data_IF_189662599927
#
_entry.id   IF_189662599927
#
_cell.length_a   1.000
_cell.length_b   1.000
_cell.length_c   1.000
_cell.angle_alpha   90.00
_cell.angle_beta   90.00
_cell.angle_gamma   90.00
#
_symmetry.space_group_name_H-M   'P 1'
#
loop_
_entity.id
_entity.type
_entity.pdbx_description
1 polymer ?
#
# COMPACT_ATOMS: atom_id res chain seq x y z
N UNK A 1 -31.24 12.21 17.40
CA UNK A 1 -30.59 11.06 18.62
C UNK A 1 -28.84 11.47 16.85
N UNK A 2 -27.83 11.09 17.87
CA UNK A 2 -26.42 11.28 16.96
C UNK A 2 -26.38 9.80 16.33
N UNK A 3 -26.88 9.88 15.22
CA UNK A 3 -26.53 8.59 14.17
C UNK A 3 -25.34 7.81 14.48
N UNK A 4 -25.28 6.88 15.81
CA UNK A 4 -23.88 6.33 15.38
C UNK A 4 -23.06 5.69 14.48
N UNK A 5 -22.14 5.24 14.06
CA UNK A 5 -21.20 4.37 13.42
C UNK A 5 -22.04 3.11 13.39
N UNK A 6 -22.22 2.24 12.58
CA UNK A 6 -22.46 0.82 12.91
C UNK A 6 -21.42 0.03 13.50
N UNK A 7 -21.78 -1.06 14.65
CA UNK A 7 -20.25 -1.44 15.05
C UNK A 7 -19.90 -2.28 13.90
N UNK A 8 -18.22 -1.91 14.54
CA UNK A 8 -17.21 -2.78 13.96
C UNK A 8 -15.99 -3.03 14.88
N UNK A 9 -15.48 -4.33 14.99
CA UNK A 9 -14.31 -4.60 15.85
C UNK A 9 -13.12 -4.97 15.21
N UNK A 10 -13.59 -5.13 13.90
CA UNK A 10 -12.53 -5.95 12.97
C UNK A 10 -12.10 -5.53 11.53
N UNK A 11 -11.25 -5.33 11.00
CA UNK A 11 -11.66 -4.82 9.43
C UNK A 11 -12.01 -5.89 8.43
N UNK A 12 -12.40 -7.07 8.63
CA UNK A 12 -12.80 -7.93 8.57
C UNK A 12 -14.56 -7.71 8.65
N UNK A 13 -15.09 -6.83 9.75
CA UNK A 13 -16.39 -6.72 9.98
C UNK A 13 -16.55 -5.76 9.29
N UNK A 14 -16.06 -4.77 9.03
CA UNK A 14 -15.83 -3.75 8.00
C UNK A 14 -16.16 -3.63 6.39
N UNK A 15 -15.18 -5.01 6.47
CA UNK A 15 -15.38 -5.29 4.41
C UNK A 15 -16.52 -6.23 4.39
N UNK A 16 -17.14 -6.96 5.45
CA UNK A 16 -18.36 -7.61 5.34
C UNK A 16 -19.42 -6.69 4.88
N UNK A 17 -19.29 -5.85 6.19
CA UNK A 17 -20.58 -4.51 5.94
C UNK A 17 -20.48 -3.68 4.79
N UNK A 18 -19.44 -3.03 4.58
CA UNK A 18 -19.38 -2.98 3.39
C UNK A 18 -19.89 -3.58 2.18
N UNK A 19 -19.66 -4.59 1.66
CA UNK A 19 -19.57 -5.56 0.75
C UNK A 19 -20.89 -5.99 0.64
N UNK A 20 -21.51 -5.83 1.47
CA UNK A 20 -23.00 -5.74 1.72
C UNK A 20 -23.88 -4.56 0.97
N UNK A 21 -23.38 -3.69 1.12
CA UNK A 21 -23.98 -2.47 0.45
C UNK A 21 -23.49 -1.81 -1.35
N UNK A 22 -22.21 -2.63 -1.53
CA UNK A 22 -21.79 -2.21 -2.44
C UNK A 22 -22.38 -2.69 -3.65
N UNK A 23 -23.18 -3.59 -3.81
CA UNK A 23 -24.26 -4.77 -4.68
C UNK A 23 -23.07 -5.94 -5.32
N UNK A 24 -23.36 -6.76 -5.87
CA UNK A 24 -22.94 -7.75 -6.48
C UNK A 24 -21.47 -7.28 -7.55
N UNK A 25 -21.46 -6.46 -8.43
CA UNK A 25 -20.80 -5.88 -9.12
C UNK A 25 -19.78 -4.80 -8.43
N UNK A 26 -19.62 -4.20 -7.36
CA UNK A 26 -18.64 -3.32 -7.24
C UNK A 26 -18.02 -4.32 -5.62
N UNK A 27 -18.90 -4.80 -5.04
CA UNK A 27 -18.29 -5.77 -4.37
C UNK A 27 -17.32 -6.82 -5.06
N UNK A 28 -17.77 -7.17 -5.92
CA UNK A 28 -16.37 -8.40 -6.70
C UNK A 28 -15.74 -7.77 -7.29
N UNK A 29 -15.58 -6.62 -7.58
CA UNK A 29 -14.56 -5.48 -8.49
C UNK A 29 -13.17 -5.09 -7.06
N UNK A 30 -13.83 -4.70 -6.11
CA UNK A 30 -12.97 -3.92 -4.86
C UNK A 30 -12.16 -5.68 -4.40
N UNK A 31 -13.20 -6.72 -3.97
CA UNK A 31 -12.78 -8.06 -2.89
C UNK A 31 -12.19 -8.71 -3.65
N UNK A 32 -12.09 -8.72 -5.51
CA UNK A 32 -11.27 -9.96 -6.11
C UNK A 32 -10.01 -9.41 -6.54
N UNK A 33 -9.76 -10.39 -7.72
CA UNK A 33 -8.08 -10.34 -8.53
C UNK A 33 -8.26 -11.19 -9.54
N UNK A 34 -7.32 -11.21 -9.42
CA UNK A 34 -6.65 -12.50 -11.14
C UNK A 34 -7.01 -13.79 -11.21
N UNK A 35 -8.02 -14.36 -12.38
CA UNK A 35 -8.09 -15.77 -12.18
C UNK A 35 -8.62 -16.04 -11.20
N UNK A 36 -8.39 -17.22 -10.46
CA UNK A 36 -8.58 -18.29 -9.75
C UNK A 36 -8.37 -17.50 -7.93
N UNK A 37 -8.27 -16.05 -7.90
CA UNK A 37 -7.89 -16.02 -6.82
C UNK A 37 -6.87 -16.39 -5.91
N UNK A 38 -6.31 -17.07 -6.57
CA UNK A 38 -5.22 -18.13 -5.72
C UNK A 38 -4.21 -17.13 -5.19
N UNK A 39 -3.44 -16.44 -5.88
CA UNK A 39 -2.22 -15.16 -5.09
C UNK A 39 -3.60 -14.01 -3.91
N UNK A 40 -4.65 -13.85 -4.79
CA UNK A 40 -5.60 -13.28 -3.22
C UNK A 40 -5.33 -14.01 -2.38
N UNK A 41 -5.53 -15.37 -2.16
CA UNK A 41 -6.34 -15.87 -0.75
C UNK A 41 -5.04 -15.75 -0.09
N UNK A 42 -3.57 -16.45 -1.43
CA UNK A 42 -2.45 -16.75 -0.75
C UNK A 42 -1.88 -15.12 0.13
N UNK A 43 -2.60 -14.50 -0.43
CA UNK A 43 -1.34 -13.05 0.11
C UNK A 43 -1.78 -12.61 1.87
N UNK A 44 -3.43 -13.04 2.20
CA UNK A 44 -3.77 -13.00 3.67
C UNK A 44 -3.52 -14.26 4.44
N UNK A 45 -3.38 -15.33 3.58
CA UNK A 45 -3.00 -16.36 4.42
C UNK A 45 -1.38 -16.82 4.97
N UNK A 46 -0.86 -15.77 4.20
CA UNK A 46 0.85 -15.91 4.44
C UNK A 46 0.99 -15.56 5.87
N UNK A 47 0.57 -14.07 5.84
CA UNK A 47 0.65 -13.53 7.60
C UNK A 47 0.63 -14.89 8.66
N UNK A 48 -0.14 -15.90 8.75
CA UNK A 48 -0.14 -16.98 9.71
C UNK A 48 0.40 -17.93 9.68
N UNK A 49 1.51 -17.69 8.56
CA UNK A 49 2.54 -19.09 8.80
C UNK A 49 3.64 -18.38 9.68
N UNK A 50 3.79 -17.29 9.88
CA UNK A 50 4.63 -16.22 11.30
C UNK A 50 4.25 -16.14 12.22
N UNK A 51 4.47 -16.68 13.42
CA UNK A 51 4.10 -16.67 15.08
C UNK A 51 5.04 -15.60 15.75
N UNK A 52 4.26 -14.79 16.29
CA UNK A 52 4.88 -13.57 16.72
C UNK A 52 5.69 -14.04 18.33
N UNK A 53 6.74 -13.84 18.55
CA UNK A 53 7.50 -14.18 19.76
C UNK A 53 7.35 -13.74 21.25
N UNK A 54 6.37 -13.38 22.21
CA UNK A 54 6.36 -12.53 23.42
C UNK A 54 7.59 -12.59 24.15
N UNK A 55 7.64 -11.72 24.40
CA UNK A 55 8.65 -11.40 25.18
C UNK A 55 8.43 -10.51 26.99
N UNK A 56 8.40 -11.38 27.70
CA UNK A 56 7.38 -10.83 29.19
C UNK A 56 8.43 -9.76 30.01
N UNK A 57 8.25 -9.00 30.73
CA UNK A 57 8.83 -8.25 31.64
C UNK A 57 9.95 -7.27 31.52
N UNK A 58 9.12 -6.68 29.90
CA UNK A 58 9.41 -5.40 29.29
C UNK A 58 9.29 -4.36 29.90
N UNK A 59 9.88 -3.04 29.85
CA UNK A 59 9.37 -2.20 29.84
C UNK A 59 8.51 -1.55 28.52
N UNK A 60 7.04 -1.11 28.90
CA UNK A 60 6.25 -1.30 27.26
C UNK A 60 5.05 -0.16 27.91
N UNK A 61 5.26 0.49 28.57
CA UNK A 61 4.35 1.38 29.23
C UNK A 61 4.20 2.63 28.14
N UNK A 62 5.05 2.94 27.23
CA UNK A 62 5.09 3.89 26.30
C UNK A 62 5.57 3.20 25.17
N UNK A 63 4.86 3.12 23.93
CA UNK A 63 5.25 2.68 22.98
C UNK A 63 5.12 3.41 21.60
N UNK A 64 6.12 3.74 21.10
CA UNK A 64 6.57 4.70 19.61
C UNK A 64 6.48 3.92 18.44
N UNK A 65 5.10 4.20 17.95
CA UNK A 65 4.36 3.38 16.89
C UNK A 65 5.26 4.27 15.44
N UNK A 66 6.07 5.47 15.43
CA UNK A 66 5.90 6.54 14.44
C UNK A 66 7.69 5.92 13.92
N UNK A 67 6.87 6.69 12.36
CA UNK A 67 8.71 6.34 11.33
C UNK A 67 8.47 7.54 10.73
N UNK A 68 9.15 7.09 9.35
CA UNK A 68 9.44 7.93 8.01
C UNK A 68 9.14 7.64 6.77
N UNK A 69 8.49 8.49 6.05
CA UNK A 69 8.61 7.65 5.01
C UNK A 69 8.11 9.44 3.97
N UNK A 70 8.62 9.33 2.69
CA UNK A 70 8.56 10.42 2.01
C UNK A 70 9.06 11.40 2.70
N UNK A 71 10.07 11.39 2.91
CA UNK A 71 10.91 12.48 4.20
C UNK A 71 9.91 13.21 5.21
N UNK A 72 9.04 12.59 5.21
CA UNK A 72 8.36 13.11 6.60
C UNK A 72 7.76 12.37 7.58
N UNK A 73 7.58 12.48 8.64
CA UNK A 73 7.37 11.62 10.08
C UNK A 73 5.99 11.09 9.98
N UNK A 74 5.43 10.10 9.87
CA UNK A 74 4.17 9.77 10.34
C UNK A 74 4.08 9.02 11.40
N UNK A 75 2.74 8.89 11.55
CA UNK A 75 2.44 8.24 13.42
C UNK A 75 2.48 6.57 13.37
N UNK A 76 2.68 5.85 12.40
CA UNK A 76 2.25 4.44 12.23
C UNK A 76 2.67 3.97 10.84
N UNK A 77 3.79 3.16 11.05
CA UNK A 77 4.00 2.70 9.97
C UNK A 77 3.21 1.52 8.76
N UNK A 78 2.48 2.64 8.45
CA UNK A 78 1.12 2.28 7.84
C UNK A 78 1.00 3.52 6.87
N UNK A 79 -0.07 2.92 5.43
CA UNK A 79 -0.40 3.93 5.00
C UNK A 79 -0.88 3.22 3.66
N UNK A 80 -2.07 4.33 3.02
CA UNK A 80 -3.05 3.57 2.11
C UNK A 80 -2.11 3.70 0.71
N UNK A 81 -2.14 2.30 0.28
CA UNK A 81 -1.73 2.02 -1.36
C UNK A 81 -2.89 2.75 -1.96
N UNK A 82 -1.84 3.15 -3.89
CA UNK A 82 -3.01 3.98 -4.32
C UNK A 82 -3.91 2.84 -5.29
N UNK A 83 -5.01 3.25 -4.60
CA UNK A 83 -6.25 2.40 -5.20
C UNK A 83 -7.26 3.45 -5.91
N UNK A 84 -7.78 2.51 -7.29
CA UNK A 84 -8.60 3.52 -7.92
C UNK A 84 -10.02 3.63 -7.56
N UNK A 85 -10.66 4.68 -8.40
CA UNK A 85 -12.06 4.88 -7.98
C UNK A 85 -13.14 4.51 -6.40
N UNK A 86 -12.47 5.71 -5.77
CA UNK A 86 -13.10 5.46 -4.36
C UNK A 86 -14.57 5.83 -4.30
N UNK A 87 -14.63 6.88 -5.60
CA UNK A 87 -16.16 7.44 -5.65
C UNK A 87 -17.33 6.52 -5.49
N UNK A 88 -17.17 4.78 -6.15
CA UNK A 88 -17.66 4.18 -6.12
C UNK A 88 -18.60 3.74 -4.61
N UNK A 89 -17.84 3.72 -3.49
CA UNK A 89 -17.52 3.13 -2.20
C UNK A 89 -18.35 4.15 -1.48
N UNK A 90 -18.24 5.44 -1.66
CA UNK A 90 -18.65 6.90 -1.23
C UNK A 90 -18.30 8.10 -1.93
N UNK A 91 -19.78 8.78 -2.60
CA UNK A 91 -19.69 10.19 -3.13
C UNK A 91 -18.68 10.80 -3.05
N UNK A 92 -17.36 11.11 -1.58
CA UNK A 92 -17.02 12.24 -0.88
C UNK A 92 -15.15 11.16 -1.78
N UNK A 93 -15.40 10.15 -1.75
CA UNK A 93 -14.45 8.88 -2.49
C UNK A 93 -12.48 9.60 -1.68
N UNK A 94 -11.54 9.88 -2.56
CA UNK A 94 -10.22 9.85 -1.87
C UNK A 94 -10.51 11.45 -1.19
N UNK A 95 -11.48 11.98 -1.72
CA UNK A 95 -11.23 13.39 -0.32
C UNK A 95 -11.65 12.67 0.67
N UNK A 96 -12.39 11.87 1.23
CA UNK A 96 -12.80 11.65 2.62
C UNK A 96 -11.61 10.95 2.84
N UNK A 97 -11.40 10.09 2.42
CA UNK A 97 -9.77 8.72 2.84
C UNK A 97 -8.62 9.53 2.86
N UNK A 98 -8.76 11.11 2.37
CA UNK A 98 -7.52 12.01 2.32
C UNK A 98 -7.90 12.62 4.32
N UNK A 99 -8.53 12.77 3.72
CA UNK A 99 -9.44 13.58 5.50
C UNK A 99 -9.06 12.19 6.42
N UNK A 100 -9.44 11.01 6.53
CA UNK A 100 -9.19 10.16 7.22
C UNK A 100 -7.25 10.34 7.60
N UNK A 101 -6.82 9.60 6.88
CA UNK A 101 -5.41 9.58 6.63
C UNK A 101 -4.42 10.99 6.84
N UNK A 102 -4.88 12.34 6.90
CA UNK A 102 -4.30 13.42 7.26
C UNK A 102 -5.08 13.38 9.06
N UNK A 103 -6.09 12.84 9.35
CA UNK A 103 -6.17 13.08 11.19
C UNK A 103 -5.22 11.98 11.71
N UNK A 104 -5.28 10.62 11.18
CA UNK A 104 -4.31 9.63 11.65
C UNK A 104 -2.60 10.07 11.72
N UNK A 105 -2.25 10.98 10.65
CA UNK A 105 -1.15 11.09 10.68
C UNK A 105 -0.28 10.18 9.96
N UNK A 106 -0.96 9.62 8.76
CA UNK A 106 -0.93 8.38 7.78
C UNK A 106 0.07 8.81 6.78
N UNK A 107 0.71 8.08 5.66
CA UNK A 107 0.96 8.32 4.25
C UNK A 107 -0.28 7.98 3.60
N UNK A 108 -0.25 8.61 2.31
CA UNK A 108 -1.51 8.50 1.23
C UNK A 108 -0.82 8.11 -0.27
N UNK A 109 -0.69 7.23 -0.57
CA UNK A 109 -0.57 6.67 -2.06
C UNK A 109 -2.04 7.24 -2.77
N UNK A 110 -1.81 8.15 -3.57
CA UNK A 110 -3.09 8.75 -4.69
C UNK A 110 -2.96 7.53 -5.96
N UNK A 111 -3.89 7.44 -6.86
CA UNK A 111 -4.01 6.53 -8.09
C UNK A 111 -4.23 8.13 -8.77
N UNK A 112 -3.20 8.09 -9.91
CA UNK A 112 -3.95 8.52 -11.34
C UNK A 112 -5.26 8.15 -12.05
N UNK A 113 -5.69 6.58 -11.71
CA UNK A 113 -7.59 6.48 -11.59
C UNK A 113 -8.18 6.93 -11.08
N UNK A 114 -7.60 7.68 -9.83
CA UNK A 114 -8.41 8.33 -8.61
C UNK A 114 -9.72 9.03 -9.23
N UNK A 115 -11.27 8.93 -8.86
CA UNK A 115 -12.32 9.96 -9.10
C UNK A 115 -12.20 11.39 -8.36
N UNK A 116 -11.17 11.75 -7.85
CA UNK A 116 -11.02 13.14 -7.61
C UNK A 116 -9.75 13.61 -7.86
N UNK A 117 -9.54 14.92 -8.23
CA UNK A 117 -8.26 15.50 -8.39
C UNK A 117 -7.28 15.57 -7.58
N UNK A 118 -6.08 15.25 -7.93
CA UNK A 118 -4.96 15.33 -6.85
C UNK A 118 -4.72 16.45 -5.98
N UNK A 119 -5.18 17.56 -6.53
CA UNK A 119 -5.99 18.84 -5.61
C UNK A 119 -6.56 18.85 -4.90
N UNK A 120 -7.55 18.35 -5.29
CA UNK A 120 -8.74 18.45 -4.36
C UNK A 120 -8.45 17.67 -2.70
N UNK A 121 -7.89 16.52 -3.46
CA UNK A 121 -7.54 15.04 -2.06
C UNK A 121 -6.37 15.97 -1.22
N UNK A 122 -5.22 16.33 -1.40
CA UNK A 122 -4.33 17.05 -1.01
C UNK A 122 -4.74 18.09 -0.57
N UNK A 123 -5.65 19.20 -0.67
CA UNK A 123 -5.76 20.05 -0.23
C UNK A 123 -6.95 19.77 1.16
N UNK A 124 -8.08 19.05 1.01
CA UNK A 124 -8.90 18.35 1.74
C UNK A 124 -8.07 17.67 3.07
N UNK A 125 -6.94 17.23 2.89
CA UNK A 125 -5.82 16.27 3.90
C UNK A 125 -5.48 17.34 4.70
N UNK A 126 -4.63 18.68 3.83
CA UNK A 126 -4.57 20.05 4.39
C UNK A 126 -5.47 20.61 5.46
N UNK A 127 -6.31 20.48 5.01
CA UNK A 127 -7.62 21.44 5.69
C UNK A 127 -7.83 20.31 7.04
N UNK A 128 -8.01 19.21 7.19
CA UNK A 128 -8.44 18.05 8.08
C UNK A 128 -7.40 18.06 9.08
N UNK A 129 -5.72 18.40 9.41
CA UNK A 129 -5.11 18.24 10.00
C UNK A 129 -3.69 18.48 9.69
N UNK A 130 -2.84 18.03 10.90
CA UNK A 130 -1.15 19.03 10.39
C UNK A 130 -0.32 18.67 9.14
N UNK A 131 -1.05 18.26 8.62
CA UNK A 131 -0.47 17.25 7.03
C UNK A 131 -0.07 16.13 6.76
N UNK A 132 -0.20 15.22 6.23
CA UNK A 132 0.03 13.62 6.08
C UNK A 132 1.10 13.61 4.68
N UNK A 133 2.12 12.74 4.78
CA UNK A 133 2.97 12.77 2.68
C UNK A 133 2.24 11.74 2.15
N UNK A 134 2.21 12.37 0.74
CA UNK A 134 1.19 12.21 0.12
C UNK A 134 2.24 11.52 -0.91
N UNK A 135 2.22 10.31 -2.26
CA UNK A 135 2.45 9.77 -2.78
C UNK A 135 1.55 9.88 -4.11
N UNK A 136 2.04 10.14 -5.19
CA UNK A 136 0.99 10.12 -6.63
C UNK A 136 1.47 9.02 -6.81
N UNK A 137 0.63 8.02 -7.74
CA UNK A 137 0.76 6.77 -8.34
C UNK A 137 0.79 6.97 -9.91
N UNK A 138 1.26 6.21 -11.00
CA UNK A 138 1.31 6.12 -12.14
C UNK A 138 1.53 4.66 -12.71
N UNK A 139 0.78 4.53 -13.52
CA UNK A 139 1.90 3.23 -14.64
C UNK A 139 1.77 2.96 -16.32
N UNK A 140 1.59 4.31 -16.49
CA UNK A 140 1.76 5.00 -17.63
C UNK A 140 2.96 5.09 -18.49
N UNK A 141 3.95 4.17 -18.35
CA UNK A 141 5.19 3.78 -18.80
C UNK A 141 5.20 4.61 -20.58
N UNK A 142 4.43 3.99 -20.99
CA UNK A 142 4.55 4.81 -22.78
C UNK A 142 3.92 5.74 -22.76
N UNK A 143 2.88 6.58 -21.78
CA UNK A 143 2.80 7.99 -21.77
C UNK A 143 3.43 9.31 -21.40
N UNK A 144 4.48 9.12 -21.81
CA UNK A 144 5.79 9.86 -21.35
C UNK A 144 5.20 11.53 -20.89
N UNK A 145 4.75 12.33 -22.04
CA UNK A 145 4.23 13.24 -21.93
C UNK A 145 2.99 13.95 -21.07
N UNK A 146 2.41 12.49 -20.77
CA UNK A 146 0.98 12.53 -19.63
C UNK A 146 1.68 12.52 -18.84
N UNK A 147 2.02 11.83 -17.69
CA UNK A 147 3.07 11.70 -16.90
C UNK A 147 4.03 12.80 -16.67
N UNK A 148 4.65 13.57 -17.14
CA UNK A 148 5.48 14.67 -17.23
C UNK A 148 4.43 15.37 -16.71
N UNK A 149 3.76 15.71 -17.41
CA UNK A 149 2.16 16.93 -16.92
C UNK A 149 1.81 16.38 -15.78
N UNK A 150 1.80 15.58 -15.23
CA UNK A 150 1.26 14.74 -14.11
C UNK A 150 2.18 15.43 -12.99
N UNK A 151 3.20 14.91 -13.21
CA UNK A 151 4.06 14.81 -12.15
C UNK A 151 4.71 16.33 -11.45
N UNK A 152 4.63 17.72 -13.00
CA UNK A 152 4.14 19.41 -12.78
C UNK A 152 2.80 19.22 -12.04
N UNK A 153 2.17 18.87 -12.00
CA UNK A 153 1.01 19.33 -11.12
C UNK A 153 1.08 18.99 -9.72
N UNK A 154 1.57 17.76 -9.59
CA UNK A 154 1.58 16.87 -8.21
C UNK A 154 2.69 17.92 -7.65
N UNK A 155 3.83 18.08 -8.22
CA UNK A 155 4.71 18.52 -7.45
C UNK A 155 4.34 20.31 -6.93
N UNK A 156 3.95 20.68 -7.86
CA UNK A 156 3.31 21.99 -7.59
C UNK A 156 2.42 22.33 -6.40
N UNK A 157 1.30 21.43 -6.00
CA UNK A 157 0.32 21.36 -4.59
C UNK A 157 1.35 20.30 -3.86
N UNK A 158 2.06 20.11 -3.77
CA UNK A 158 3.21 19.42 -2.86
C UNK A 158 2.80 18.00 -2.77
N UNK A 159 2.56 16.62 -3.70
CA UNK A 159 2.73 15.67 -3.47
C UNK A 159 4.74 15.01 -2.82
N UNK A 160 5.04 14.12 -2.54
CA UNK A 160 6.58 14.12 -1.87
C UNK A 160 7.23 13.11 -2.96
N UNK A 161 6.09 12.08 -3.19
CA UNK A 161 6.79 10.98 -3.96
C UNK A 161 5.76 10.56 -5.24
N UNK A 162 6.68 10.34 -6.23
CA UNK A 162 6.51 9.22 -7.26
C UNK A 162 5.92 7.76 -6.68
N UNK A 163 5.28 6.81 -6.93
CA UNK A 163 5.04 5.64 -6.56
C UNK A 163 5.06 5.01 -8.41
N UNK A 164 5.69 4.55 -8.83
CA UNK A 164 5.83 3.79 -10.54
C UNK A 164 5.32 2.87 -10.22
N UNK A 165 3.90 2.57 -10.93
CA UNK A 165 3.75 0.96 -10.72
C UNK A 165 4.43 0.51 -11.78
N UNK A 166 5.21 -1.12 -11.67
CA UNK A 166 5.76 -1.70 -12.76
C UNK A 166 5.26 -3.06 -12.96
N UNK A 167 4.11 -3.55 -12.48
CA UNK A 167 3.55 -4.83 -12.14
C UNK A 167 2.80 -5.01 -13.28
N UNK A 168 2.53 -3.91 -13.78
CA UNK A 168 1.35 -3.89 -14.93
C UNK A 168 1.89 -4.00 -16.03
N UNK A 169 2.81 -4.70 -17.02
CA UNK A 169 3.07 -4.57 -18.72
C UNK A 169 1.92 -4.90 -19.14
N UNK A 170 0.97 -5.66 -18.71
CA UNK A 170 -0.24 -6.07 -19.19
C UNK A 170 -1.23 -6.02 -18.31
N UNK A 171 -2.55 -5.95 -18.51
CA UNK A 171 -3.87 -5.94 -17.20
C UNK A 171 -3.66 -7.60 -16.78
N UNK A 172 -3.87 -7.85 -15.75
CA UNK A 172 -4.46 -9.31 -14.85
C UNK A 172 -5.87 -9.87 -15.63
N UNK A 173 -5.92 -10.63 -15.63
CA UNK A 173 -7.31 -11.27 -16.30
C UNK A 173 -8.13 -11.42 -15.13
N UNK A 174 -9.38 -10.44 -14.92
CA UNK A 174 -10.23 -10.54 -13.69
C UNK A 174 -11.29 -10.85 -14.18
N UNK A 175 -11.93 -12.41 -13.71
CA UNK A 175 -12.86 -12.98 -14.59
C UNK A 175 -14.26 -12.36 -13.96
N UNK A 176 -14.69 -11.55 -13.06
CA UNK A 176 -15.40 -10.68 -12.45
C UNK A 176 -15.67 -9.55 -13.38
N UNK A 177 -14.69 -8.95 -13.50
CA UNK A 177 -14.57 -7.92 -14.66
C UNK A 177 -15.03 -7.98 -15.91
N UNK A 178 -15.10 -9.37 -16.64
CA UNK A 178 -16.10 -10.05 -17.75
C UNK A 178 -17.19 -10.16 -17.13
N UNK A 179 -17.37 -10.75 -16.09
CA UNK A 179 -18.97 -11.29 -15.80
C UNK A 179 -19.77 -9.96 -15.80
N UNK A 180 -19.37 -9.04 -14.73
CA UNK A 180 -20.10 -8.04 -14.18
C UNK A 180 -19.88 -6.39 -14.75
N UNK A 181 -19.12 -6.42 -16.29
CA UNK A 181 -18.52 -5.07 -16.28
C UNK A 181 -18.16 -4.44 -15.54
N UNK A 182 -17.40 -2.98 -16.05
CA UNK A 182 -16.39 -2.09 -14.86
C UNK A 182 -16.79 -0.87 -15.48
N UNK A 183 -17.56 -0.50 -16.33
CA UNK A 183 -17.83 1.35 -16.62
C UNK A 183 -17.76 1.92 -15.40
N UNK A 184 -17.16 2.71 -15.95
CA UNK A 184 -17.19 3.88 -14.86
C UNK A 184 -18.89 4.74 -14.61
N UNK A 185 -19.60 4.58 -13.52
CA UNK A 185 -20.70 4.81 -13.07
C UNK A 185 -21.00 6.00 -13.78
N UNK A 186 -22.02 6.35 -14.30
CA UNK A 186 -22.01 8.11 -14.90
C UNK A 186 -22.39 9.06 -13.81
N UNK A 187 -21.86 10.29 -14.51
CA UNK A 187 -21.26 11.41 -13.92
C UNK A 187 -20.00 11.51 -12.78
N UNK A 188 -19.53 10.26 -13.10
CA UNK A 188 -17.96 9.27 -12.37
C UNK A 188 -17.02 10.06 -13.58
N UNK A 189 -15.81 11.00 -13.15
CA UNK A 189 -14.73 10.64 -13.58
C UNK A 189 -13.40 10.85 -13.70
N UNK A 190 -12.40 10.79 -14.27
CA UNK A 190 -10.40 10.62 -14.31
C UNK A 190 -9.91 12.13 -14.09
N UNK A 191 -10.13 12.89 -13.30
CA UNK A 191 -9.60 13.89 -13.68
C UNK A 191 -8.16 14.60 -13.32
N UNK A 192 -7.41 13.19 -13.31
CA UNK A 192 -6.14 13.12 -13.26
C UNK A 192 -5.75 12.48 -14.52
N UNK A 193 -6.40 12.36 -15.59
CA UNK A 193 -5.91 11.67 -16.82
C UNK A 193 -6.41 12.73 -17.95
N UNK A 194 -5.48 12.89 -19.04
CA UNK A 194 -5.50 13.97 -19.71
C UNK A 194 -5.54 13.40 -21.33
N UNK A 195 -5.83 12.04 -21.22
CA UNK A 195 -6.21 11.79 -22.65
C UNK A 195 -7.82 10.85 -22.43
N UNK A 196 -8.52 10.24 -23.27
CA UNK A 196 -9.45 10.11 -23.50
C UNK A 196 -9.55 8.41 -22.72
N UNK A 197 -9.55 7.89 -21.72
CA UNK A 197 -9.96 6.57 -21.38
C UNK A 197 -11.27 6.46 -20.84
N UNK A 198 -11.96 5.63 -22.15
CA UNK A 198 -12.93 5.39 -21.82
C UNK A 198 -13.29 4.49 -20.60
N UNK A 199 -12.39 3.91 -20.33
CA UNK A 199 -12.39 2.67 -19.08
C UNK A 199 -10.58 2.48 -18.80
N UNK A 200 -10.00 1.39 -17.99
CA UNK A 200 -9.25 0.84 -17.42
C UNK A 200 -8.53 0.09 -18.27
N UNK A 201 -9.71 -0.75 -18.85
CA UNK A 201 -9.35 -1.63 -19.58
C UNK A 201 -8.99 -1.88 -21.61
N UNK A 202 -9.32 -0.68 -21.46
CA UNK A 202 -9.14 0.25 -22.97
C UNK A 202 -7.79 0.74 -22.98
N UNK A 203 -7.11 0.95 -22.18
CA UNK A 203 -5.40 1.69 -21.99
C UNK A 203 -4.51 0.81 -22.37
N UNK A 204 -3.81 1.38 -23.30
CA UNK A 204 -2.80 1.05 -23.86
C UNK A 204 -1.66 0.43 -23.29
N UNK A 205 -1.02 -0.20 -22.62
CA UNK A 205 -0.31 -1.11 -22.07
C UNK A 205 1.23 -1.02 -22.53
N UNK A 206 2.55 -0.39 -21.94
CA UNK A 206 3.61 -0.97 -22.49
C UNK A 206 4.13 -1.82 -21.97
N UNK A 207 4.44 -3.15 -22.93
CA UNK A 207 5.06 -3.91 -22.74
C UNK A 207 6.64 -4.22 -22.68
N UNK A 208 7.41 -3.38 -23.59
CA UNK A 208 8.58 -2.89 -23.72
C UNK A 208 9.34 -2.35 -23.02
N UNK A 209 8.85 -1.51 -21.74
CA UNK A 209 9.79 -0.63 -20.83
C UNK A 209 10.67 -1.28 -20.30
N UNK A 210 12.04 -1.20 -19.84
CA UNK A 210 13.04 -2.35 -19.24
C UNK A 210 13.64 -0.82 -18.56
N UNK A 211 14.55 -1.55 -17.70
CA UNK A 211 15.27 -0.95 -16.20
C UNK A 211 16.34 -0.10 -17.31
N UNK A 212 16.84 -0.04 -18.48
CA UNK A 212 18.06 0.42 -18.68
C UNK A 212 17.32 1.75 -19.62
N UNK A 213 16.19 1.74 -20.38
CA UNK A 213 15.81 2.61 -20.66
C UNK A 213 14.80 3.68 -20.02
N UNK A 214 13.81 3.24 -19.64
CA UNK A 214 12.88 3.55 -18.28
C UNK A 214 13.37 4.86 -17.39
N UNK A 215 14.26 3.21 -16.61
CA UNK A 215 14.58 4.14 -15.26
C UNK A 215 15.25 5.65 -15.03
N UNK A 216 16.35 5.60 -16.29
CA UNK A 216 16.98 6.78 -16.76
C UNK A 216 16.34 8.08 -17.06
N UNK A 217 15.05 7.71 -17.76
CA UNK A 217 13.88 8.66 -18.23
C UNK A 217 13.46 9.11 -16.92
N UNK A 218 12.84 8.28 -16.32
CA UNK A 218 12.00 8.41 -15.38
C UNK A 218 12.58 9.59 -14.23
N UNK A 219 13.80 9.30 -14.02
CA UNK A 219 14.42 9.75 -13.08
C UNK A 219 15.31 11.54 -13.53
N UNK A 220 15.30 11.47 -14.88
CA UNK A 220 14.81 12.67 -15.32
C UNK A 220 13.82 13.80 -15.07
N UNK A 221 13.21 13.22 -15.50
CA UNK A 221 11.64 13.63 -15.21
C UNK A 221 11.18 14.05 -14.19
N UNK A 222 11.42 13.23 -13.38
CA UNK A 222 10.58 12.93 -11.66
C UNK A 222 11.59 14.82 -11.05
N UNK A 223 10.52 15.58 -10.79
CA UNK A 223 11.15 17.12 -9.93
C UNK A 223 12.20 16.28 -8.73
N UNK A 224 12.76 16.95 -8.53
CA UNK A 224 14.03 16.54 -7.64
C UNK A 224 13.50 16.72 -6.20
N UNK A 225 12.27 17.36 -5.81
CA UNK A 225 11.49 17.88 -4.74
C UNK A 225 10.64 15.92 -4.35
N UNK A 226 10.55 15.41 -5.30
CA UNK A 226 9.75 14.45 -4.88
C UNK A 226 10.60 12.62 -5.71
N UNK A 227 10.77 11.73 -4.19
CA UNK A 227 11.32 10.55 -4.11
C UNK A 227 10.33 9.45 -5.24
N UNK A 228 11.49 8.77 -5.73
CA UNK A 228 10.83 7.40 -6.79
C UNK A 228 10.81 6.84 -6.29
N UNK A 229 9.74 5.98 -5.88
CA UNK A 229 9.67 4.66 -5.64
C UNK A 229 8.95 3.82 -6.70
N UNK A 230 9.49 2.55 -6.42
CA UNK A 230 8.85 1.93 -7.85
C UNK A 230 8.06 0.63 -6.85
N UNK A 231 6.89 0.47 -7.46
CA UNK A 231 5.83 -0.90 -6.67
C UNK A 231 5.41 -1.38 -7.95
N UNK A 232 5.65 -2.64 -7.06
CA UNK A 232 5.52 -4.11 -7.70
C UNK A 232 6.93 -4.82 -8.11
N UNK A 233 7.98 -4.24 -7.34
CA UNK A 233 8.84 -5.60 -7.33
C UNK A 233 8.37 -6.59 -6.43
N UNK A 234 8.94 -7.63 -6.97
CA UNK A 234 9.03 -9.34 -6.34
C UNK A 234 10.29 -9.61 -6.00
N UNK A 235 11.26 -9.35 -6.64
CA UNK A 235 12.77 -10.19 -6.43
C UNK A 235 13.88 -9.35 -6.07
N UNK A 236 14.93 -10.41 -5.42
CA UNK A 236 16.19 -9.29 -5.02
C UNK A 236 16.83 -8.61 -6.53
N UNK A 237 16.50 -9.28 -7.43
CA UNK A 237 17.23 -8.86 -8.85
C UNK A 237 16.72 -7.60 -9.11
N UNK A 238 15.31 -7.39 -9.37
CA UNK A 238 14.87 -5.84 -9.34
C UNK A 238 14.99 -5.24 -8.40
N UNK A 239 15.24 -5.40 -6.91
CA UNK A 239 15.94 -4.34 -6.01
C UNK A 239 17.21 -4.03 -6.36
N UNK A 240 17.77 -4.64 -6.85
CA UNK A 240 18.98 -4.56 -7.21
C UNK A 240 19.58 -3.64 -8.38
N UNK A 241 18.31 -3.68 -9.54
CA UNK A 241 18.18 -2.91 -10.95
C UNK A 241 17.90 -1.57 -10.27
N UNK A 242 16.43 -1.50 -9.46
CA UNK A 242 15.96 -0.60 -8.95
C UNK A 242 16.91 0.31 -8.84
N UNK A 243 17.57 -0.06 -7.49
CA UNK A 243 18.67 0.41 -6.92
C UNK A 243 19.68 1.29 -7.65
N UNK A 244 20.32 0.54 -8.55
CA UNK A 244 21.17 1.33 -9.74
C UNK A 244 21.02 2.71 -9.95
N UNK A 245 19.81 3.62 -9.91
CA UNK A 245 19.97 4.75 -10.08
C UNK A 245 19.83 5.42 -8.30
N UNK A 246 20.62 6.58 -7.80
CA UNK A 246 20.66 6.99 -6.85
C UNK A 246 19.29 7.66 -6.65
N UNK A 247 18.32 7.73 -7.56
CA UNK A 247 17.18 8.52 -7.18
C UNK A 247 15.70 7.71 -6.37
N UNK A 248 16.07 6.71 -7.10
CA UNK A 248 15.24 5.27 -6.29
C UNK A 248 14.95 5.47 -4.69
N UNK A 249 14.37 5.87 -4.13
CA UNK A 249 14.35 6.10 -2.77
C UNK A 249 13.90 4.90 -1.87
N UNK A 250 12.80 4.35 -2.36
CA UNK A 250 12.42 3.24 -1.79
C UNK A 250 11.70 2.26 -3.30
N UNK A 251 11.39 0.81 -2.92
CA UNK A 251 10.73 -0.16 -3.75
C UNK A 251 9.01 -0.34 -2.55
N UNK A 252 8.42 -1.02 -3.57
CA UNK A 252 7.26 -1.87 -2.61
C UNK A 252 7.08 -3.02 -3.18
N UNK A 253 7.25 -4.15 -2.67
CA UNK A 253 7.00 -5.49 -2.49
C UNK A 253 5.65 -5.50 -2.69
N UNK A 254 5.41 -5.71 -3.81
CA UNK A 254 3.55 -5.80 -4.49
C UNK A 254 3.10 -6.97 -5.80
N UNK A 255 2.37 -7.85 -5.53
CA UNK A 255 1.16 -8.53 -6.65
C UNK A 255 0.29 -7.81 -7.01
N UNK A 256 0.35 -5.86 -6.36
CA UNK A 256 -1.20 -5.37 -7.16
C UNK A 256 -1.94 -6.15 -6.23
N UNK A 257 -1.87 -6.41 -4.88
CA UNK A 257 -3.02 -7.16 -4.02
C UNK A 257 -3.40 -8.22 -4.66
N UNK A 258 -2.76 -9.30 -5.45
CA UNK A 258 -3.41 -10.37 -6.28
C UNK A 258 -3.85 -9.97 -7.89
N UNK A 259 -3.95 -8.54 -8.30
CA UNK A 259 -4.87 -8.47 -9.28
C UNK A 259 -3.85 -8.55 -10.57
N UNK A 260 -2.96 -8.80 -10.96
CA UNK A 260 -2.20 -9.07 -11.40
C UNK A 260 -1.60 -10.61 -12.41
N UNK A 261 -0.99 -10.99 -11.95
CA UNK A 261 -0.62 -12.70 -12.38
C UNK A 261 -1.06 -13.30 -10.87
N UNK A 262 -1.71 -14.30 -11.44
CA UNK A 262 -2.37 -15.41 -10.43
C UNK A 262 -1.54 -16.42 -10.19
N UNK A 263 -1.58 -17.20 -8.94
CA UNK A 263 -0.28 -18.47 -9.06
C UNK A 263 0.95 -17.58 -8.51
N UNK A 264 1.15 -16.11 -8.15
CA UNK A 264 2.50 -15.91 -8.08
C UNK A 264 2.34 -15.75 -6.54
N UNK A 265 3.79 -16.02 -5.70
CA UNK A 265 3.68 -16.12 -4.51
C UNK A 265 2.89 -14.92 -3.02
N UNK A 266 2.76 -14.80 -1.69
CA UNK A 266 2.33 -13.81 -1.11
C UNK A 266 3.44 -12.98 -1.28
N UNK A 267 2.95 -11.60 -1.15
CA UNK A 267 4.25 -10.68 -1.04
C UNK A 267 4.93 -10.82 0.25
N UNK A 268 4.27 -11.23 1.27
CA UNK A 268 5.08 -11.45 2.53
C UNK A 268 6.16 -12.47 2.30
N UNK A 269 5.67 -13.41 1.79
CA UNK A 269 7.07 -14.53 1.21
C UNK A 269 8.45 -13.66 0.35
N UNK A 270 7.85 -12.86 -0.72
CA UNK A 270 8.94 -12.44 -1.25
C UNK A 270 9.96 -10.84 -0.72
N UNK A 271 9.01 -10.89 0.76
CA UNK A 271 9.91 -9.59 1.58
C UNK A 271 11.36 -10.01 2.18
N UNK A 272 11.13 -10.84 2.67
CA UNK A 272 13.02 -10.78 3.46
C UNK A 272 14.10 -11.40 2.35
N UNK A 273 13.79 -11.88 1.44
CA UNK A 273 15.11 -11.62 0.64
C UNK A 273 14.92 -10.25 -0.51
N UNK A 274 13.88 -9.75 -1.20
CA UNK A 274 13.49 -7.75 -1.02
C UNK A 274 14.44 -7.10 -0.19
N UNK A 275 14.36 -7.57 1.25
CA UNK A 275 14.72 -6.94 2.10
C UNK A 275 16.23 -6.75 2.69
N UNK A 276 17.07 -8.33 2.27
CA UNK A 276 17.80 -8.55 2.04
C UNK A 276 18.91 -7.92 1.24
N UNK A 277 18.37 -7.95 0.03
CA UNK A 277 18.86 -7.23 -1.26
C UNK A 277 18.83 -5.77 -1.00
N UNK A 278 18.13 -4.91 -0.56
CA UNK A 278 18.23 -3.32 0.00
C UNK A 278 18.75 -3.43 0.82
N UNK A 279 18.63 -4.22 2.23
CA UNK A 279 20.07 -3.80 2.93
C UNK A 279 21.43 -4.01 2.73
N UNK A 280 21.41 -4.87 1.46
CA UNK A 280 23.07 -5.11 0.49
C UNK A 280 23.21 -3.48 -0.01
N UNK A 281 22.29 -3.40 -0.73
CA UNK A 281 22.83 -1.79 -1.30
C UNK A 281 22.59 -0.62 0.15
N UNK A 282 22.00 -0.38 0.66
CA UNK A 282 22.36 0.17 1.91
C UNK A 282 23.52 0.18 2.75
N UNK A 283 24.14 -0.65 2.75
CA UNK A 283 25.41 -0.69 3.01
C UNK A 283 26.49 0.36 2.17
N UNK A 284 26.33 0.60 0.61
CA UNK A 284 27.32 1.48 -0.22
C UNK A 284 26.73 2.54 -0.23
N UNK A 285 25.21 2.50 0.38
CA UNK A 285 24.38 4.24 -0.07
C UNK A 285 24.66 4.97 0.84
N UNK A 286 25.15 6.50 0.82
CA UNK A 286 25.55 7.78 2.07
C UNK A 286 24.14 7.47 2.62
N UNK A 287 24.54 8.22 3.95
CA UNK A 287 23.62 8.40 5.07
C UNK A 287 22.65 9.42 4.16
N UNK A 288 21.41 8.94 4.08
CA UNK A 288 20.18 9.75 4.36
C UNK A 288 19.76 9.47 2.91
N UNK A 289 20.29 8.39 2.19
CA UNK A 289 19.91 8.06 1.10
C UNK A 289 19.47 6.84 0.83
N UNK A 290 18.91 5.85 2.29
CA UNK A 290 18.62 4.13 2.14
C UNK A 290 17.33 4.82 1.25
N UNK A 291 17.28 3.06 0.75
CA UNK A 291 16.42 2.76 -0.42
C UNK A 291 15.64 1.73 0.62
N UNK A 292 14.38 2.51 0.81
CA UNK A 292 13.52 2.32 1.77
C UNK A 292 12.40 1.05 0.86
N UNK A 293 11.95 0.07 2.58
CA UNK A 293 11.42 -1.29 1.71
C UNK A 293 9.91 -0.99 2.39
N UNK A 294 8.70 -0.61 1.45
CA UNK A 294 7.28 -0.89 1.66
C UNK A 294 6.85 -1.83 1.06
N UNK A 295 5.64 -2.53 1.57
CA UNK A 295 4.96 -3.86 1.62
C UNK A 295 3.30 -3.47 1.10
N UNK A 296 2.72 -4.34 -0.08
CA UNK A 296 1.60 -4.01 0.42
C UNK A 296 0.89 -5.71 -0.15
N UNK A 297 -0.51 -5.85 -0.29
CA UNK A 297 -0.72 -7.04 -0.21
C UNK A 297 -0.77 -7.97 1.49
N UNK A 298 -2.18 -7.95 1.46
CA UNK A 298 -3.05 -9.57 2.65
C UNK A 298 -2.95 -8.48 3.55
N UNK A 299 -2.35 -7.76 4.12
CA UNK A 299 -2.74 -6.89 5.49
C UNK A 299 -4.58 -6.01 6.29
N UNK A 300 -4.48 -7.04 7.28
CA UNK A 300 -5.79 -7.16 7.51
C UNK A 300 -5.80 -6.35 9.38
N UNK A 301 -4.72 -6.79 9.98
CA UNK A 301 -4.86 -6.65 11.09
C UNK A 301 -3.06 -5.95 11.49
N UNK A 302 -3.29 -5.37 13.05
CA UNK A 302 -2.21 -5.00 13.38
C UNK A 302 -0.71 -5.57 13.88
N UNK A 303 -0.57 -6.60 14.06
CA UNK A 303 -0.31 -7.74 13.64
C UNK A 303 0.44 -8.48 12.82
N UNK A 304 0.00 -8.07 11.30
CA UNK A 304 0.66 -8.00 9.61
C UNK A 304 0.94 -7.01 9.88
N UNK A 305 0.69 -5.58 10.12
CA UNK A 305 2.02 -4.60 9.99
C UNK A 305 3.44 -4.81 10.68
N UNK A 306 3.23 -5.43 12.42
CA UNK A 306 4.20 -6.11 12.91
C UNK A 306 4.88 -7.00 12.67
N UNK A 307 4.24 -8.12 11.40
CA UNK A 307 5.07 -9.38 11.16
C UNK A 307 5.71 -8.89 9.47
N UNK A 308 5.29 -7.77 9.37
CA UNK A 308 5.90 -7.27 7.52
C UNK A 308 7.15 -6.67 8.49
N UNK A 309 7.06 -5.77 9.48
CA UNK A 309 8.31 -5.04 9.71
C UNK A 309 9.25 -6.04 10.26
N UNK A 310 8.73 -7.18 11.24
CA UNK A 310 9.70 -7.62 11.34
C UNK A 310 10.70 -8.81 10.50
N UNK A 311 9.95 -8.86 9.02
CA UNK A 311 10.56 -9.66 8.25
C UNK A 311 11.37 -8.47 6.81
N UNK A 312 11.63 -7.12 7.94
CA UNK A 312 12.39 -6.09 6.99
C UNK A 312 11.86 -4.86 6.31
N UNK A 313 10.43 -4.91 6.15
CA UNK A 313 9.76 -3.68 5.77
C UNK A 313 10.28 -2.82 6.83
N UNK A 314 10.21 -1.12 6.07
CA UNK A 314 10.04 0.15 6.72
C UNK A 314 8.89 0.52 6.94
N UNK A 315 7.62 0.35 5.70
CA UNK A 315 6.50 0.72 5.48
C UNK A 315 5.31 -0.10 5.31
N UNK A 316 4.00 -0.05 5.81
CA UNK A 316 3.30 -1.46 5.23
C UNK A 316 2.62 -0.38 4.65
N UNK A 317 1.24 -1.11 3.08
CA UNK A 317 0.84 -0.38 2.49
C UNK A 317 -0.92 -1.10 2.09
N UNK A 318 -2.06 -0.71 2.46
CA UNK A 318 -3.38 -0.92 1.76
C UNK A 318 -3.94 -0.50 1.52
N UNK A 319 -4.58 -0.95 0.16
CA UNK A 319 -5.55 -0.20 -0.64
C UNK A 319 -7.10 -0.50 -0.60
N UNK A 320 -7.61 -2.20 -0.40
CA UNK A 320 -8.43 -2.48 -0.21
C UNK A 320 -9.67 -1.35 1.36
N UNK A 321 -8.31 -1.36 2.13
CA UNK A 321 -9.28 -1.01 3.50
C UNK A 321 -10.04 -0.09 3.62
N UNK A 322 -9.23 1.39 3.11
CA UNK A 322 -9.50 2.48 2.56
C UNK A 322 -11.41 2.42 1.98
N UNK A 323 -11.14 1.85 0.78
CA UNK A 323 -12.83 1.48 0.02
C UNK A 323 -13.57 1.00 0.85
N UNK A 324 -13.20 0.25 1.32
CA UNK A 324 -14.51 -0.73 2.62
C UNK A 324 -14.80 -0.03 3.76
N UNK A 325 -14.03 1.17 4.41
CA UNK A 325 -14.09 1.65 5.35
C UNK A 325 -14.86 2.82 4.74
N UNK A 326 -14.66 2.99 3.59
CA UNK A 326 -15.99 4.44 2.91
C UNK A 326 -17.51 3.90 2.68
N UNK A 327 -17.15 2.98 2.08
CA UNK A 327 -18.71 1.89 1.82
C UNK A 327 -19.59 1.59 3.30
N UNK A 328 -18.58 1.61 4.35
CA UNK A 328 -18.86 1.15 5.66
C UNK A 328 -19.97 2.49 6.38
N UNK A 329 -18.88 3.78 6.17
CA UNK A 329 -19.80 4.77 6.90
C UNK A 329 -18.96 6.30 6.04
N UNK A 330 -18.34 6.32 5.39
CA UNK A 330 -17.53 7.19 4.77
C UNK A 330 -16.63 7.48 5.22
N UNK A 331 -16.33 8.82 5.31
CA UNK A 331 -14.97 9.19 6.29
C UNK A 331 -14.62 8.43 7.58
N UNK A 332 -15.54 8.58 8.61
CA UNK A 332 -15.60 7.89 9.97
C UNK A 332 -15.43 6.13 9.53
N UNK A 333 -15.71 5.36 8.72
CA UNK A 333 -15.52 3.80 8.27
C UNK A 333 -13.81 4.29 8.06
N UNK A 334 -13.38 4.70 7.30
CA UNK A 334 -11.99 4.94 7.15
C UNK A 334 -11.13 5.27 8.46
N UNK A 335 -11.67 6.41 9.40
CA UNK A 335 -10.97 6.17 9.94
C UNK A 335 -11.44 4.93 11.44
N UNK A 336 -12.56 4.62 11.39
CA UNK A 336 -12.86 3.44 12.45
C UNK A 336 -11.89 2.12 11.75
N UNK A 337 -11.24 2.34 10.93
CA UNK A 337 -10.73 1.19 10.27
C UNK A 337 -9.12 1.64 10.44
N UNK A 338 -8.60 2.56 10.42
CA UNK A 338 -7.31 3.34 10.60
C UNK A 338 -6.77 2.82 12.03
N UNK A 339 -8.10 3.57 13.16
CA UNK A 339 -8.21 3.29 14.64
C UNK A 339 -8.17 1.37 15.38
N UNK A 340 -8.83 0.82 14.79
CA UNK A 340 -8.70 -0.77 14.64
C UNK A 340 -7.27 -1.10 14.43
N UNK A 341 -6.52 -0.73 13.27
CA UNK A 341 -5.30 -1.12 12.90
C UNK A 341 -4.07 -0.41 13.89
N UNK A 342 -4.45 0.53 14.31
CA UNK A 342 -3.59 1.58 14.94
C UNK A 342 -3.46 0.61 16.63
N UNK A 343 -4.92 0.53 17.42
CA UNK A 343 -5.23 -0.19 17.97
C UNK A 343 -4.13 -1.57 18.02
N UNK A 344 -5.00 -2.40 17.40
CA UNK A 344 -4.52 -3.85 17.01
C UNK A 344 -2.62 -3.75 16.79
N UNK A 345 -1.74 -2.98 16.39
CA UNK A 345 -0.39 -2.75 16.16
C UNK A 345 0.21 -2.18 17.47
N UNK A 346 -0.35 -1.75 18.36
CA UNK A 346 0.23 -0.87 19.24
C UNK A 346 0.09 -1.96 21.14
N UNK A 347 -1.03 -2.71 21.05
CA UNK A 347 -1.35 -4.04 21.45
C UNK A 347 -0.04 -5.18 21.41
N UNK A 348 -0.04 -5.59 19.75
CA UNK A 348 0.58 -6.50 19.52
C UNK A 348 2.53 -6.12 19.66
N UNK A 349 2.33 -4.69 19.69
CA UNK A 349 4.11 -4.16 20.25
C UNK A 349 4.09 -4.15 21.70
N UNK A 350 2.91 -4.12 22.60
CA UNK A 350 2.97 -4.24 24.04
C UNK A 350 3.66 -5.74 24.08
N UNK A 351 2.70 -6.78 23.84
CA UNK A 351 2.73 -8.22 24.11
C UNK A 351 4.20 -8.51 23.74
N UNK A 352 4.21 -8.28 22.73
CA UNK A 352 5.85 -8.75 21.80
C UNK A 352 7.12 -8.08 22.84
N UNK A 353 6.78 -7.24 23.19
CA UNK A 353 7.50 -6.93 24.11
C UNK A 353 8.75 -5.92 23.37
N UNK A 354 8.00 -4.84 22.65
CA UNK A 354 8.99 -4.20 21.93
C UNK A 354 8.27 -2.59 21.97
N UNK A 355 8.78 -1.57 22.25
CA UNK A 355 8.68 -0.49 23.10
C UNK A 355 8.71 0.69 21.55
N UNK A 356 9.14 0.02 20.62
CA UNK A 356 9.83 0.84 19.56
C UNK A 356 9.42 0.14 17.96
N UNK A 357 9.56 0.98 17.20
CA UNK A 357 9.40 0.22 15.78
C UNK A 357 10.87 -0.36 15.10
N UNK A 358 11.81 0.26 15.68
CA UNK A 358 13.26 0.06 15.97
C UNK A 358 13.68 -1.42 16.67
N UNK A 359 12.90 -1.58 17.49
CA UNK A 359 13.02 -3.24 18.02
C UNK A 359 12.19 -4.14 17.96
N UNK A 360 11.03 -4.12 16.78
CA UNK A 360 10.64 -4.92 15.69
C UNK A 360 11.76 -5.62 14.50
N UNK A 361 12.45 -6.83 15.04
CA UNK A 361 13.07 -7.57 14.02
C UNK A 361 12.86 -9.07 13.74
N UNK A 362 13.57 -9.71 12.79
CA UNK A 362 13.35 -11.46 12.75
C UNK A 362 12.78 -11.72 14.06
N UNK A 363 14.00 -11.93 15.09
CA UNK A 363 13.75 -12.49 16.19
C UNK A 363 12.45 -12.53 17.13
N UNK A 364 12.12 -11.61 16.90
CA UNK A 364 10.62 -11.29 17.11
C UNK A 364 9.46 -12.33 16.59
N UNK A 365 9.58 -13.81 15.70
CA UNK A 365 9.18 -14.23 15.10
C UNK A 365 9.72 -15.62 14.89
N UNK A 366 8.70 -16.44 14.77
CA UNK A 366 8.89 -17.85 14.61
C UNK A 366 8.17 -18.61 13.16
N UNK A 367 8.62 -19.26 12.22
CA UNK A 367 8.05 -20.02 11.83
C UNK A 367 7.23 -21.20 11.92
N UNK A 368 5.94 -21.48 11.72
CA UNK A 368 5.54 -23.08 11.68
C UNK A 368 6.23 -24.41 10.82
N UNK A 369 6.76 -24.96 10.80
CA UNK A 369 7.43 -25.89 10.11
C UNK A 369 6.39 -27.44 9.76
N UNK A 370 5.77 -27.13 8.86
CA UNK A 370 5.53 -28.71 8.85
C UNK A 370 4.42 -29.26 9.55
N UNK A 371 3.63 -28.01 10.41
CA UNK A 371 2.09 -28.35 10.68
C UNK A 371 2.63 -29.42 12.25
N UNK A 372 3.45 -29.51 12.75
CA UNK A 372 3.95 -30.48 13.81
C UNK A 372 4.19 -29.46 14.98
N UNK A 373 3.41 -29.86 16.49
CA UNK A 373 3.78 -29.66 17.26
C UNK A 373 5.26 -29.27 18.30
N UNK A 374 5.96 -28.35 18.05
CA UNK A 374 7.26 -28.62 18.70
C UNK A 374 8.31 -27.98 17.50
N UNK A 375 7.77 -28.12 15.93
CA UNK A 375 8.88 -27.35 15.42
C UNK A 375 8.77 -25.91 14.67
N UNK A 376 8.65 -25.04 15.90
CA UNK A 376 8.47 -24.02 15.69
C UNK A 376 10.28 -23.08 15.58
N UNK A 377 10.64 -22.71 14.41
CA UNK A 377 11.80 -22.49 13.72
C UNK A 377 11.89 -20.84 13.94
N UNK A 378 12.70 -20.71 15.63
CA UNK A 378 12.98 -18.89 15.95
C UNK A 378 13.51 -17.91 14.64
N UNK A 379 13.40 -17.55 14.30
CA UNK A 379 14.07 -16.49 12.79
C UNK A 379 15.29 -15.63 13.77
N UNK A 380 16.43 -15.71 13.02
CA UNK A 380 17.57 -15.12 13.69
C UNK A 380 17.84 -13.78 13.29
N UNK A 381 18.60 -12.85 13.47
CA UNK A 381 19.18 -11.41 13.10
C UNK A 381 19.64 -11.82 11.64
N UNK A 382 19.63 -11.64 10.42
CA UNK A 382 19.66 -11.58 9.16
C UNK A 382 21.11 -10.51 9.20
#
# INVERSE_FOLDING_TARGET
>A
MVDQPPKAFTIRDIRDAATAKLGPRWASYINEGAMDLITVNANEAAYDRYRIMPRILRDVAEVDTSTTVFGAKVSLPFGFSPAAMHCIADPEGEVATSRAAAKAGIAMGLSHWATRSLEDVIAAGKEAGTGNPYGLQTSSANQRKYTVELLKRAEKVGYKALLMTVDAPTIGRRLNEYRNGIDLPPGLKFPNISYDPKNFKDTVRDASSSFADFLPWLCEVTPPSMEIWLKGIYTPEDVFLAAAHPRVRGIIVSNHGGRQLDGAPATLEALPDCAAAARSVNASRPEGSKLLVGIDGGIRRGSDIFKALALGADMCFAGRIPIWGLAFDGQRGVQKALELLKDEFEMCMRLAGCKSVAEIGPESLAIVEGGVPGLIRRLTKL
#
